data_IF_853546251792
#
_entry.id   IF_853546251792
#
_cell.length_a   1.000
_cell.length_b   1.000
_cell.length_c   1.000
_cell.angle_alpha   90.00
_cell.angle_beta   90.00
_cell.angle_gamma   90.00
#
_symmetry.space_group_name_H-M   'P 1'
#
loop_
_entity.id
_entity.type
_entity.pdbx_description
1 polymer ?
#
# COMPACT_ATOMS: atom_id res chain seq x y z
N UNK A 1 20.31 -24.55 1.26
CA UNK A 1 19.05 -24.22 1.20
C UNK A 1 18.81 -23.43 -0.13
N UNK A 2 17.77 -24.43 -0.64
CA UNK A 2 17.16 -24.29 -1.98
C UNK A 2 16.38 -22.94 -2.17
N UNK A 3 17.04 -21.97 -2.98
CA UNK A 3 16.34 -20.69 -2.89
C UNK A 3 15.17 -20.88 -4.04
N UNK A 4 15.04 -21.80 -4.18
CA UNK A 4 13.29 -22.42 -5.16
C UNK A 4 12.35 -22.40 -3.98
N UNK A 5 12.28 -22.89 -2.72
CA UNK A 5 11.94 -23.06 -1.90
C UNK A 5 11.28 -22.21 -1.22
N UNK A 6 12.06 -21.16 -0.96
CA UNK A 6 11.78 -19.91 -0.39
C UNK A 6 11.33 -18.71 -1.27
N UNK A 7 11.31 -19.13 -2.49
CA UNK A 7 10.36 -18.40 -3.67
C UNK A 7 8.90 -19.00 -3.63
N UNK A 8 8.91 -19.82 -3.52
CA UNK A 8 7.43 -20.79 -3.35
C UNK A 8 6.69 -20.77 -2.17
N UNK A 9 7.69 -20.57 -0.93
CA UNK A 9 6.92 -19.75 0.17
C UNK A 9 6.51 -18.42 -0.18
N UNK A 10 7.40 -17.37 -0.53
CA UNK A 10 6.81 -16.37 -0.42
C UNK A 10 5.80 -15.72 -1.25
N UNK A 11 5.49 -16.64 -2.61
CA UNK A 11 4.58 -16.33 -2.83
C UNK A 11 3.59 -16.86 -2.72
N UNK A 12 3.06 -18.25 -1.93
CA UNK A 12 2.18 -18.14 -1.29
C UNK A 12 2.16 -17.65 -0.32
N UNK A 13 2.65 -17.26 0.74
CA UNK A 13 2.01 -16.03 1.65
C UNK A 13 1.71 -14.91 0.85
N UNK A 14 2.46 -14.52 -0.54
CA UNK A 14 1.69 -13.06 -0.79
C UNK A 14 0.14 -13.58 -1.47
N UNK A 15 -0.25 -14.94 -2.04
CA UNK A 15 -1.60 -15.14 -2.32
C UNK A 15 -2.51 -15.43 -1.17
N UNK A 16 -1.92 -15.47 -0.19
CA UNK A 16 -2.75 -16.35 1.05
C UNK A 16 -3.20 -14.23 1.64
N UNK A 17 -2.20 -13.38 1.88
CA UNK A 17 -2.09 -12.35 1.98
C UNK A 17 -2.92 -11.86 1.00
N UNK A 18 -3.39 -11.68 -0.11
CA UNK A 18 -4.08 -10.79 -0.89
C UNK A 18 -5.28 -11.28 -0.69
N UNK A 19 -5.66 -12.70 -0.67
CA UNK A 19 -6.82 -13.47 -0.57
C UNK A 19 -7.49 -13.09 0.90
N UNK A 20 -7.10 -13.30 1.58
CA UNK A 20 -7.71 -13.28 3.03
C UNK A 20 -7.54 -12.09 3.36
N UNK A 21 -6.44 -11.17 3.72
CA UNK A 21 -6.58 -9.94 4.41
C UNK A 21 -7.00 -9.16 3.68
N UNK A 22 -6.32 -8.95 2.48
CA UNK A 22 -6.35 -7.31 1.76
C UNK A 22 -8.05 -7.30 1.25
N UNK A 23 -8.55 -8.88 0.83
CA UNK A 23 -10.13 -8.88 0.02
C UNK A 23 -10.53 -8.49 1.31
N UNK A 24 -10.45 -8.90 2.87
CA UNK A 24 -11.43 -8.79 3.69
C UNK A 24 -11.53 -7.16 4.15
N UNK A 25 -10.11 -6.42 4.16
CA UNK A 25 -10.50 -5.19 4.56
C UNK A 25 -11.25 -4.26 3.37
N UNK A 26 -11.08 -4.51 2.40
CA UNK A 26 -12.01 -3.82 0.98
C UNK A 26 -13.30 -4.03 1.73
N UNK A 27 -13.85 -5.61 2.00
CA UNK A 27 -15.51 -6.00 1.98
C UNK A 27 -15.70 -5.21 3.04
N UNK A 28 -15.45 -5.68 4.10
CA UNK A 28 -15.35 -5.19 5.94
C UNK A 28 -15.06 -3.72 5.95
N UNK A 29 -14.09 -3.20 5.75
CA UNK A 29 -13.51 -2.17 6.68
C UNK A 29 -13.63 -0.85 5.90
N UNK A 30 -13.43 -1.11 4.41
CA UNK A 30 -12.98 0.21 3.58
C UNK A 30 -14.39 0.30 3.04
N UNK A 31 -15.12 -0.31 2.40
CA UNK A 31 -16.34 -0.46 1.38
C UNK A 31 -16.29 0.52 0.72
N UNK A 32 -15.33 0.43 -0.21
CA UNK A 32 -15.37 1.66 -1.41
C UNK A 32 -16.17 2.19 -2.22
N UNK A 33 -17.16 3.17 -2.36
CA UNK A 33 -18.45 3.50 -3.24
C UNK A 33 -17.78 3.43 -4.53
N UNK A 34 -17.59 3.43 -5.47
CA UNK A 34 -17.24 3.70 -6.95
C UNK A 34 -18.30 4.97 -7.78
N UNK A 35 -19.07 5.11 -7.08
CA UNK A 35 -20.54 6.05 -7.73
C UNK A 35 -19.68 7.26 -7.20
N UNK A 36 -18.72 7.38 -6.34
CA UNK A 36 -18.59 8.40 -5.26
C UNK A 36 -17.53 9.57 -6.60
N UNK A 37 -18.08 11.02 -6.86
CA UNK A 37 -17.10 11.29 -7.56
C UNK A 37 -15.68 12.00 -6.64
N UNK A 38 -14.50 11.69 -7.07
CA UNK A 38 -13.57 12.36 -6.29
C UNK A 38 -13.58 13.45 -6.21
N UNK A 39 -12.61 14.12 -5.05
CA UNK A 39 -12.93 15.74 -4.53
C UNK A 39 -11.84 16.64 -5.61
N UNK A 40 -11.29 15.75 -6.37
CA UNK A 40 -10.40 16.34 -7.48
C UNK A 40 -11.16 16.72 -8.58
N UNK A 41 -12.41 16.10 -8.82
CA UNK A 41 -13.28 16.05 -9.91
C UNK A 41 -14.29 17.35 -9.22
N UNK A 42 -14.36 17.56 -8.44
CA UNK A 42 -15.80 18.59 -7.55
C UNK A 42 -15.25 19.68 -7.07
N UNK A 43 -14.15 20.08 -7.07
CA UNK A 43 -13.74 21.41 -6.45
C UNK A 43 -12.30 21.89 -6.97
N UNK A 44 -12.46 21.65 -8.33
CA UNK A 44 -11.54 21.94 -9.44
C UNK A 44 -11.05 23.32 -9.17
N UNK A 45 -10.12 23.77 -8.39
CA UNK A 45 -9.65 24.98 -7.84
C UNK A 45 -8.70 25.68 -8.87
N UNK A 46 -7.77 24.57 -8.86
CA UNK A 46 -6.41 25.18 -9.51
C UNK A 46 -5.48 25.36 -8.56
N UNK A 47 -5.46 25.55 -7.36
CA UNK A 47 -4.71 25.39 -6.44
C UNK A 47 -4.38 24.24 -5.74
N UNK A 48 -5.67 23.67 -5.23
CA UNK A 48 -5.77 22.47 -3.93
C UNK A 48 -5.98 21.40 -5.10
N UNK A 49 -6.79 20.97 -5.71
CA UNK A 49 -7.20 20.05 -6.42
C UNK A 49 -7.03 20.00 -7.65
N UNK A 50 -6.96 19.74 -8.37
CA UNK A 50 -6.11 19.47 -10.09
C UNK A 50 -5.91 18.60 -10.29
N UNK A 51 -6.74 18.27 -11.17
CA UNK A 51 -6.94 16.36 -11.74
C UNK A 51 -5.62 15.75 -12.27
N UNK A 52 -5.07 15.25 -11.62
CA UNK A 52 -3.67 14.16 -12.13
C UNK A 52 -4.59 13.07 -12.63
N UNK A 53 -3.68 12.30 -13.71
CA UNK A 53 -3.76 11.32 -13.77
C UNK A 53 -3.46 10.12 -12.44
N UNK A 54 -4.19 8.87 -12.54
CA UNK A 54 -3.76 7.74 -11.36
C UNK A 54 -2.59 7.27 -11.49
N UNK A 55 -2.11 7.20 -12.80
CA UNK A 55 -0.52 6.97 -12.90
C UNK A 55 0.27 7.68 -12.38
N UNK A 56 0.24 9.09 -12.11
CA UNK A 56 1.16 10.17 -11.68
C UNK A 56 0.83 10.04 -10.21
N UNK A 57 -0.10 9.85 -9.90
CA UNK A 57 -0.46 10.40 -8.66
C UNK A 57 0.24 8.78 -7.70
N UNK A 58 0.09 7.73 -8.79
CA UNK A 58 0.36 6.49 -7.71
C UNK A 58 1.62 6.39 -7.53
N UNK A 59 2.62 7.07 -8.62
CA UNK A 59 4.50 7.03 -8.49
C UNK A 59 4.67 8.33 -7.40
N UNK A 60 3.86 9.32 -7.29
CA UNK A 60 4.44 9.97 -6.07
C UNK A 60 4.16 9.72 -4.69
N UNK A 61 3.49 8.57 -4.40
CA UNK A 61 2.90 8.03 -3.41
C UNK A 61 3.67 6.76 -3.13
N UNK A 62 4.26 6.33 -4.09
CA UNK A 62 4.91 5.04 -4.56
C UNK A 62 6.56 5.42 -3.93
N UNK A 63 6.62 6.52 -4.62
CA UNK A 63 7.95 7.16 -4.62
C UNK A 63 8.61 7.62 -3.11
N UNK A 64 7.32 8.11 -2.46
CA UNK A 64 7.12 8.62 -1.15
C UNK A 64 7.43 6.95 -0.01
N UNK A 65 6.56 6.23 -0.20
CA UNK A 65 6.73 5.20 0.30
C UNK A 65 8.04 4.21 0.22
N UNK A 66 8.46 4.14 -0.98
CA UNK A 66 9.67 3.43 -1.30
C UNK A 66 11.27 4.01 -0.88
N UNK A 67 10.91 5.02 -0.32
CA UNK A 67 12.18 6.02 0.24
C UNK A 67 12.57 5.64 1.79
N UNK A 68 11.56 5.03 2.55
CA UNK A 68 11.68 5.52 4.14
C UNK A 68 11.59 3.62 3.85
N UNK A 69 10.50 2.65 3.40
CA UNK A 69 10.17 1.40 4.53
C UNK A 69 10.98 0.10 3.91
N UNK A 70 11.48 0.53 2.19
CA UNK A 70 11.95 -0.97 1.74
C UNK A 70 13.72 -0.91 2.13
N UNK A 71 14.00 0.57 2.21
CA UNK A 71 15.51 0.68 2.29
C UNK A 71 15.92 0.24 3.85
N UNK A 72 15.39 1.04 4.97
CA UNK A 72 15.60 0.98 6.84
C UNK A 72 15.09 -0.06 6.87
N UNK A 73 14.16 -0.55 7.01
CA UNK A 73 13.89 -2.09 7.88
C UNK A 73 14.65 -3.34 7.61
N UNK A 74 14.80 -4.10 6.02
CA UNK A 74 15.49 -4.84 5.76
C UNK A 74 16.77 -4.40 6.14
N UNK A 75 17.92 -3.55 6.10
CA UNK A 75 18.95 -3.10 6.42
C UNK A 75 19.28 -3.57 8.01
N UNK A 76 18.21 -2.99 8.27
CA UNK A 76 18.94 -3.07 10.06
C UNK A 76 18.09 -4.89 10.18
N UNK A 77 17.42 -5.29 9.70
CA UNK A 77 17.08 -7.30 9.92
C UNK A 77 17.62 -7.72 8.91
N UNK A 78 18.15 -7.78 8.49
CA UNK A 78 19.93 -8.00 7.71
C UNK A 78 21.35 -8.63 9.05
N UNK A 79 21.07 -7.27 9.52
CA UNK A 79 21.51 -7.55 11.30
C UNK A 79 21.51 -8.67 11.95
N UNK A 80 20.41 -9.20 11.50
CA UNK A 80 20.55 -10.33 12.71
C UNK A 80 20.33 -11.71 11.50
N UNK A 81 20.65 -11.46 10.25
CA UNK A 81 20.64 -12.69 9.50
C UNK A 81 19.99 -12.39 8.27
N UNK A 82 19.31 -13.94 7.16
CA UNK A 82 18.35 -13.52 6.02
C UNK A 82 17.38 -13.63 6.21
N UNK A 83 16.63 -15.07 7.45
CA UNK A 83 15.56 -15.10 7.64
C UNK A 83 14.79 -13.70 8.20
N UNK A 84 15.36 -13.06 8.93
CA UNK A 84 14.48 -11.85 9.72
C UNK A 84 14.35 -10.84 8.77
N UNK A 85 15.50 -10.28 7.68
CA UNK A 85 15.46 -10.04 6.70
C UNK A 85 14.10 -10.12 5.76
N UNK A 86 14.04 -11.14 5.37
CA UNK A 86 12.71 -12.09 4.44
C UNK A 86 11.01 -11.50 5.25
N UNK A 87 11.17 -12.33 6.90
CA UNK A 87 10.00 -12.35 7.45
C UNK A 87 9.83 -10.30 7.04
N UNK A 88 10.69 -9.79 7.46
CA UNK A 88 10.33 -8.35 7.75
C UNK A 88 9.83 -7.68 6.43
N UNK A 89 10.62 -8.11 5.05
CA UNK A 89 10.26 -8.39 3.38
C UNK A 89 8.32 -8.44 3.37
N UNK A 90 8.61 -9.67 3.75
CA UNK A 90 7.08 -10.28 3.98
C UNK A 90 5.80 -9.46 4.68
N UNK A 91 6.26 -9.23 5.99
CA UNK A 91 5.56 -9.49 7.40
C UNK A 91 4.92 -7.68 6.95
N UNK A 92 5.88 -6.71 6.55
CA UNK A 92 6.29 -5.23 6.61
C UNK A 92 5.55 -4.75 5.23
N UNK A 93 5.31 -5.51 4.58
CA UNK A 93 4.98 -4.96 3.10
C UNK A 93 3.38 -5.40 3.04
N UNK A 94 2.98 -6.62 3.79
CA UNK A 94 1.82 -6.83 3.64
C UNK A 94 1.15 -6.16 4.81
N UNK A 95 1.47 -5.94 6.15
CA UNK A 95 0.43 -5.51 7.27
C UNK A 95 0.47 -4.02 7.42
N UNK A 96 1.79 -3.17 7.16
CA UNK A 96 2.04 -1.62 7.43
C UNK A 96 1.87 -1.63 6.42
N UNK A 97 2.75 -1.49 4.44
CA UNK A 97 2.41 -0.73 3.51
C UNK A 97 1.21 -0.81 3.03
N UNK A 98 0.61 -2.01 2.37
CA UNK A 98 -0.35 -1.87 2.03
C UNK A 98 -1.68 -1.26 2.57
N UNK A 99 -1.81 -1.86 4.18
CA UNK A 99 -2.93 -0.58 4.46
C UNK A 99 -2.68 0.58 4.56
N UNK A 100 -1.53 1.25 4.63
CA UNK A 100 -1.08 2.83 4.64
C UNK A 100 -1.44 3.04 3.64
N UNK A 101 -1.28 2.52 2.68
CA UNK A 101 -1.20 2.83 0.94
C UNK A 101 -2.47 3.10 0.59
N UNK A 102 -3.56 1.80 0.79
CA UNK A 102 -4.71 1.94 0.96
C UNK A 102 -5.81 2.88 1.85
N UNK A 103 -5.30 3.01 2.46
CA UNK A 103 -5.79 4.20 3.64
C UNK A 103 -5.49 5.46 2.90
N UNK A 104 -4.63 5.65 2.67
CA UNK A 104 -3.99 7.08 1.91
C UNK A 104 -4.88 7.30 0.58
N UNK A 105 -4.97 6.90 -0.06
CA UNK A 105 -5.87 6.43 -0.99
C UNK A 105 -7.01 7.18 -0.64
N UNK A 106 -7.91 6.17 0.30
CA UNK A 106 -8.93 6.33 0.69
C UNK A 106 -9.54 7.65 1.74
N UNK A 107 -8.38 8.58 2.11
CA UNK A 107 -8.31 9.21 2.26
C UNK A 107 -8.86 10.78 1.77
N UNK A 108 -8.21 10.84 0.55
CA UNK A 108 -8.43 11.39 -0.87
C UNK A 108 -9.74 11.41 -1.20
N UNK A 109 -10.62 10.52 -1.02
CA UNK A 109 -11.33 10.16 -1.67
C UNK A 109 -12.50 10.60 -0.04
N UNK A 110 -12.59 10.88 0.80
CA UNK A 110 -13.51 11.00 1.56
C UNK A 110 -13.31 12.68 2.05
N UNK A 111 -12.14 13.24 1.19
CA UNK A 111 -11.62 14.66 1.86
C UNK A 111 -12.96 15.91 1.14
N UNK A 112 -13.87 15.57 0.41
CA UNK A 112 -15.54 16.21 0.09
C UNK A 112 -16.15 16.57 1.23
N UNK A 113 -15.19 16.40 2.90
CA UNK A 113 -16.52 16.39 3.63
C UNK A 113 -15.42 17.40 5.16
N UNK A 114 -14.59 18.31 3.98
CA UNK A 114 -14.11 19.36 5.03
C UNK A 114 -14.83 20.21 5.44
N UNK A 115 -15.30 20.52 6.84
CA UNK A 115 -16.22 21.99 7.02
C UNK A 115 -16.05 23.10 6.52
#
# INVERSE_FOLDING_TARGET
MNSIIVLILGALGIGVGYGLYARNINRNIVQPDPNKATPAKMYMDGVDFTPASRNVLFGYQFKSVAALAPLTGPIIAVQWGWLPALAWIILGVFFIGWVQDYGAGLRRYDHGRAP
#
